data_IF_440550379938
#
_entry.id   IF_440550379938
#
_cell.length_a   1.000
_cell.length_b   1.000
_cell.length_c   1.000
_cell.angle_alpha   90.00
_cell.angle_beta   90.00
_cell.angle_gamma   90.00
#
_symmetry.space_group_name_H-M   'P 1'
#
loop_
_entity.id
_entity.type
_entity.pdbx_description
1 polymer ?
#
# COMPACT_ATOMS: atom_id res chain seq x y z
N UNK A 1 -21.47 -2.92 -0.55
CA UNK A 1 -20.91 -3.62 -0.45
C UNK A 1 -19.12 -3.81 -0.15
N UNK A 2 -18.36 -3.89 0.28
CA UNK A 2 -16.86 -3.67 0.92
C UNK A 2 -16.93 -4.72 -0.13
N UNK A 3 -16.01 -4.82 -1.69
CA UNK A 3 -15.10 -5.97 -2.49
C UNK A 3 -13.90 -5.84 -1.50
N UNK A 4 -13.83 -6.97 -0.77
CA UNK A 4 -12.99 -7.77 -0.18
C UNK A 4 -11.17 -7.14 -1.14
N UNK A 5 -10.22 -6.59 -0.44
CA UNK A 5 -9.41 -6.43 -1.48
C UNK A 5 -8.85 -8.24 -1.51
N UNK A 6 -8.98 -8.41 -2.97
CA UNK A 6 -8.46 -9.69 -3.73
C UNK A 6 -6.89 -9.75 -3.54
N UNK A 7 -5.67 -10.28 -2.72
CA UNK A 7 -4.68 -10.31 -3.14
C UNK A 7 -4.54 -11.35 -3.83
N UNK A 8 -3.51 -11.25 -5.40
CA UNK A 8 -3.29 -12.36 -6.23
C UNK A 8 -1.64 -12.44 -6.36
N UNK A 9 -1.18 -13.78 -6.25
CA UNK A 9 0.38 -13.76 -6.63
C UNK A 9 0.66 -14.15 -7.78
N UNK A 10 1.31 -13.33 -8.75
CA UNK A 10 1.83 -13.96 -9.82
C UNK A 10 3.64 -13.75 -9.97
N UNK A 11 3.72 -14.59 -10.46
CA UNK A 11 5.32 -14.73 -10.68
C UNK A 11 5.99 -13.59 -12.39
N UNK A 12 6.97 -13.25 -12.37
CA UNK A 12 7.33 -12.48 -13.76
C UNK A 12 6.83 -12.61 -15.04
N UNK A 13 6.81 -13.80 -15.55
CA UNK A 13 6.07 -14.41 -16.78
C UNK A 13 5.01 -14.37 -16.98
N UNK A 14 4.26 -14.23 -16.06
CA UNK A 14 2.39 -14.32 -15.59
C UNK A 14 2.54 -12.98 -16.10
N UNK A 15 3.19 -12.12 -14.88
CA UNK A 15 3.06 -10.60 -15.14
C UNK A 15 3.33 -9.92 -17.18
N UNK A 16 4.31 -10.46 -17.55
CA UNK A 16 4.36 -10.34 -18.85
C UNK A 16 3.25 -10.71 -19.85
N UNK A 17 2.78 -12.19 -19.68
CA UNK A 17 2.38 -12.53 -20.81
C UNK A 17 0.94 -11.80 -20.35
N UNK A 18 0.45 -11.97 -19.44
CA UNK A 18 -1.00 -11.00 -19.28
C UNK A 18 -1.37 -9.58 -19.00
N UNK A 19 -0.40 -8.50 -18.99
CA UNK A 19 -0.10 -7.24 -18.41
C UNK A 19 -1.47 -6.64 -18.81
N UNK A 20 -1.94 -6.58 -19.96
CA UNK A 20 -2.92 -6.00 -20.19
C UNK A 20 -4.19 -6.31 -19.66
N UNK A 21 -4.54 -7.66 -19.14
CA UNK A 21 -5.44 -8.04 -18.21
C UNK A 21 -4.99 -7.62 -17.12
N UNK A 22 -4.20 -7.33 -16.31
CA UNK A 22 -3.98 -7.27 -14.82
C UNK A 22 -4.24 -5.95 -14.86
N UNK A 23 -3.74 -4.92 -15.73
CA UNK A 23 -4.19 -4.02 -15.59
C UNK A 23 -5.91 -3.30 -15.86
N UNK A 24 -6.46 -3.92 -16.28
CA UNK A 24 -8.12 -4.15 -16.48
C UNK A 24 -8.36 -4.54 -15.06
N UNK A 25 -7.63 -5.56 -14.64
CA UNK A 25 -8.42 -6.21 -13.16
C UNK A 25 -7.78 -5.29 -11.99
N UNK A 26 -6.69 -4.68 -11.91
CA UNK A 26 -6.83 -3.69 -10.74
C UNK A 26 -8.16 -2.26 -10.90
N UNK A 27 -8.62 -2.35 -11.90
CA UNK A 27 -9.22 -1.11 -11.42
C UNK A 27 -10.60 -1.14 -10.39
N UNK A 28 -10.98 -2.79 -10.56
CA UNK A 28 -12.04 -3.30 -9.46
C UNK A 28 -11.46 -3.70 -8.09
N UNK A 29 -10.13 -3.06 -7.23
CA UNK A 29 -9.85 -3.32 -6.12
C UNK A 29 -8.73 -4.60 -6.27
N UNK A 30 -8.85 -5.30 -7.39
CA UNK A 30 -7.53 -6.25 -7.11
C UNK A 30 -5.85 -5.82 -6.84
N UNK A 31 -5.56 -6.32 -6.27
CA UNK A 31 -3.91 -5.94 -5.66
C UNK A 31 -3.36 -7.38 -6.33
N UNK A 32 -2.25 -7.16 -6.84
CA UNK A 32 -1.31 -8.13 -7.18
C UNK A 32 0.29 -8.31 -6.63
N UNK A 33 0.78 -8.99 -6.11
CA UNK A 33 1.61 -9.27 -5.85
C UNK A 33 2.63 -9.61 -6.56
N UNK A 34 4.03 -9.58 -7.09
CA UNK A 34 4.73 -10.09 -8.17
C UNK A 34 5.99 -10.66 -6.87
N UNK A 35 6.21 -11.82 -7.10
CA UNK A 35 6.65 -12.96 -6.54
C UNK A 35 8.19 -13.24 -7.55
N UNK A 36 9.40 -12.95 -7.19
CA UNK A 36 10.43 -12.99 -7.49
C UNK A 36 11.44 -14.38 -6.43
N UNK A 37 11.89 -16.02 -7.15
CA UNK A 37 12.52 -16.54 -6.25
C UNK A 37 11.84 -16.72 -4.96
N UNK A 38 10.72 -17.12 -5.31
CA UNK A 38 9.88 -17.53 -3.55
C UNK A 38 9.68 -16.19 -3.00
N UNK A 39 10.42 -14.83 -2.95
CA UNK A 39 9.50 -13.96 -2.52
C UNK A 39 8.96 -12.79 -2.92
N UNK A 40 7.48 -11.75 -2.27
CA UNK A 40 7.36 -10.99 -3.16
C UNK A 40 7.78 -9.84 -3.31
N UNK A 41 8.50 -9.32 -4.78
CA UNK A 41 9.56 -8.37 -5.02
C UNK A 41 8.46 -6.76 -4.98
N UNK A 42 7.88 -6.88 -5.72
CA UNK A 42 6.67 -5.72 -5.84
C UNK A 42 5.40 -5.54 -5.83
N UNK A 43 4.62 -4.76 -5.59
CA UNK A 43 3.34 -5.16 -5.92
C UNK A 43 2.42 -3.79 -6.74
N UNK A 44 1.19 -4.06 -7.35
CA UNK A 44 0.49 -3.46 -8.13
C UNK A 44 -0.83 -3.28 -7.70
N UNK A 45 -1.09 -2.00 -7.68
CA UNK A 45 -2.34 -1.59 -7.25
C UNK A 45 -2.64 -0.41 -8.06
N UNK A 46 -4.37 0.09 -7.70
CA UNK A 46 -5.02 0.85 -8.40
C UNK A 46 -4.02 2.42 -8.07
N UNK A 47 -4.06 3.65 -8.64
CA UNK A 47 -3.97 4.64 -8.49
C UNK A 47 -4.08 5.51 -6.83
N UNK A 48 -5.58 5.17 -7.32
CA UNK A 48 -7.00 5.89 -6.25
C UNK A 48 -6.51 4.76 -4.74
N UNK A 49 -5.67 3.29 -4.62
CA UNK A 49 -5.47 2.83 -3.97
C UNK A 49 -4.52 3.86 -2.67
N UNK A 50 -3.58 3.64 -4.16
CA UNK A 50 -2.24 4.27 -3.48
C UNK A 50 -2.26 5.61 -3.28
N UNK A 51 -3.08 6.62 -3.40
CA UNK A 51 -3.08 7.84 -3.10
C UNK A 51 -3.80 7.92 -1.59
N UNK A 52 -4.92 6.69 -1.20
CA UNK A 52 -5.15 6.48 0.04
C UNK A 52 -4.26 5.95 1.06
N UNK A 53 -3.51 5.15 0.34
CA UNK A 53 -2.65 4.47 1.78
C UNK A 53 -1.43 5.71 1.84
N UNK A 54 -1.05 6.57 0.65
CA UNK A 54 -0.09 8.08 1.05
C UNK A 54 -1.10 8.83 1.84
N UNK A 55 -2.10 9.22 1.55
CA UNK A 55 -2.71 10.06 2.49
C UNK A 55 -2.95 9.64 4.17
N UNK A 56 -2.91 8.24 4.44
CA UNK A 56 -3.06 7.73 5.36
C UNK A 56 -2.02 7.70 6.32
N UNK A 57 -0.79 7.36 5.47
CA UNK A 57 0.56 7.72 6.20
C UNK A 57 0.96 8.81 6.71
N UNK A 58 0.68 9.78 5.91
CA UNK A 58 0.88 11.18 6.01
C UNK A 58 -0.27 12.03 7.46
N UNK A 59 -1.66 11.08 7.32
CA UNK A 59 -2.34 11.25 8.54
C UNK A 59 -1.14 11.13 9.72
N UNK A 60 -1.11 9.66 9.98
CA UNK A 60 -0.05 8.98 11.18
C UNK A 60 0.96 9.52 11.05
N UNK A 61 1.78 9.83 10.09
CA UNK A 61 2.93 11.04 10.59
C UNK A 61 2.87 12.17 10.86
N UNK A 62 1.52 12.62 10.80
CA UNK A 62 1.19 14.01 11.40
C UNK A 62 0.68 13.47 13.01
N UNK A 63 0.32 12.85 13.11
CA UNK A 63 -0.25 11.89 14.37
C UNK A 63 0.86 11.73 15.48
N UNK A 64 1.98 11.27 14.77
CA UNK A 64 3.40 10.34 15.21
C UNK A 64 4.05 11.71 15.88
N UNK A 65 4.18 13.27 15.32
CA UNK A 65 5.08 14.08 15.30
C UNK A 65 4.15 15.17 16.32
N UNK A 66 2.97 15.01 16.70
CA UNK A 66 1.88 15.67 17.78
C UNK A 66 2.12 15.37 18.74
N UNK A 67 2.07 13.61 18.94
CA UNK A 67 3.29 12.99 19.91
C UNK A 67 4.03 12.93 20.92
N UNK A 68 4.93 13.11 19.70
CA UNK A 68 6.78 13.33 20.34
C UNK A 68 6.51 14.76 20.80
N UNK A 69 5.96 15.85 19.88
CA UNK A 69 5.87 17.35 20.12
C UNK A 69 5.38 17.09 21.84
N UNK A 70 4.11 16.77 22.31
CA UNK A 70 3.69 16.23 23.36
C UNK A 70 4.54 16.02 24.19
N UNK A 71 5.39 14.42 24.11
CA UNK A 71 6.01 14.25 25.15
C UNK A 71 7.39 15.68 25.53
N UNK A 72 7.78 15.95 23.93
CA UNK A 72 8.78 16.76 24.63
C UNK A 72 8.34 18.26 25.41
N UNK A 73 7.17 18.76 24.86
CA UNK A 73 6.35 19.61 26.17
C UNK A 73 6.85 19.28 27.25
N UNK A 74 6.74 18.18 28.04
CA UNK A 74 6.28 17.24 29.38
C UNK A 74 7.49 17.14 30.16
N UNK A 75 8.48 17.03 29.69
CA UNK A 75 9.91 17.48 30.51
C UNK A 75 10.25 18.63 31.28
N UNK A 76 9.71 19.83 30.75
CA UNK A 76 10.10 21.34 31.65
C UNK A 76 8.74 21.34 32.60
N UNK A 77 9.17 20.65 33.61
CA UNK A 77 8.73 20.92 34.95
C UNK A 77 10.33 21.10 35.88
N UNK A 78 10.83 21.89 35.95
CA UNK A 78 11.27 22.94 36.94
C UNK A 78 10.87 23.52 37.81
#
# INVERSE_FOLDING_TARGET
>A
MAKKDEIKYININELQANISKIIKEIRPGFIYKIMRYSEPTAVILSCKEYEKLLASLNELRAACRKCVLHMKGKGRKK
#
